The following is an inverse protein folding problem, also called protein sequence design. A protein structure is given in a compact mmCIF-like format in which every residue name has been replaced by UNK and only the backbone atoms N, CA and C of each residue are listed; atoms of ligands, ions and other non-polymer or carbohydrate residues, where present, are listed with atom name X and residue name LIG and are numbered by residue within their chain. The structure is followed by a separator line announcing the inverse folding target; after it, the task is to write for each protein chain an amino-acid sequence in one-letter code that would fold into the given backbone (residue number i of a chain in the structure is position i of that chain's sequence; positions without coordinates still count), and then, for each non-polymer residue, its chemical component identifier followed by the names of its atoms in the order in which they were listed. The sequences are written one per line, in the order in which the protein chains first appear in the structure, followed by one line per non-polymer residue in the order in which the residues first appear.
data_IF_832763699337
#
_entry.id   IF_832763699337
#
_cell.length_a   1.000
_cell.length_b   1.000
_cell.length_c   1.000
_cell.angle_alpha   90.00
_cell.angle_beta   90.00
_cell.angle_gamma   90.00
#
_symmetry.space_group_name_H-M   'P 1'
#
loop_
_entity.id
_entity.type
_entity.pdbx_description
1 polymer ?
#
# COMPACT_ATOMS: atom_id res chain seq x y z
N UNK A 1 -21.51 -25.20 10.45
CA UNK A 1 -21.90 -23.89 9.89
C UNK A 1 -20.64 -23.19 10.07
N UNK A 2 -19.87 -23.01 9.21
CA UNK A 2 -18.77 -22.05 9.75
C UNK A 2 -19.07 -20.40 9.73
N UNK A 3 -19.47 -19.72 10.85
CA UNK A 3 -19.34 -18.65 11.02
C UNK A 3 -18.91 -17.42 9.95
N UNK A 4 -19.63 -16.58 9.89
CA UNK A 4 -18.65 -15.58 8.96
C UNK A 4 -17.60 -15.34 9.31
N UNK A 5 -16.73 -15.69 8.14
CA UNK A 5 -14.61 -14.84 8.24
C UNK A 5 -15.26 -13.63 8.86
N UNK A 6 -14.06 -13.41 9.65
CA UNK A 6 -13.74 -12.26 10.18
C UNK A 6 -13.71 -11.45 9.39
N UNK A 7 -14.33 -10.36 8.64
CA UNK A 7 -13.62 -8.99 7.87
C UNK A 7 -12.75 -8.35 8.61
N UNK A 8 -11.54 -8.53 7.90
CA UNK A 8 -10.33 -7.54 8.26
C UNK A 8 -10.25 -6.77 7.35
N UNK A 9 -11.49 -5.46 7.70
CA UNK A 9 -11.70 -4.14 7.21
C UNK A 9 -10.35 -3.36 7.47
N UNK A 10 -9.71 -2.56 6.34
CA UNK A 10 -8.22 -1.11 6.75
C UNK A 10 -9.54 0.21 6.39
N UNK A 11 -9.19 1.15 7.04
CA UNK A 11 -9.05 2.45 6.73
C UNK A 11 -8.77 2.75 5.59
N UNK A 12 -9.18 3.38 4.56
CA UNK A 12 -8.41 4.25 3.63
C UNK A 12 -8.96 5.67 3.27
N UNK A 13 -7.56 6.29 3.31
CA UNK A 13 -8.06 8.06 3.33
C UNK A 13 -6.89 8.32 2.43
N UNK A 14 -8.04 9.43 1.71
CA UNK A 14 -7.89 10.16 0.39
C UNK A 14 -7.26 11.45 1.21
N UNK A 15 -5.87 11.48 1.04
CA UNK A 15 -4.92 12.75 1.97
C UNK A 15 -5.18 14.14 1.28
N UNK A 16 -5.96 14.04 -0.21
CA UNK A 16 -6.01 15.32 -0.95
C UNK A 16 -7.40 16.11 -0.75
N UNK A 17 -8.19 15.17 -0.98
CA UNK A 17 -9.72 15.09 -0.35
C UNK A 17 -10.40 14.59 0.86
N UNK A 18 -9.62 14.24 1.47
CA UNK A 18 -9.90 14.34 2.83
C UNK A 18 -11.05 12.83 3.09
N UNK A 19 -11.60 12.50 1.62
CA UNK A 19 -12.87 11.40 1.66
C UNK A 19 -11.94 9.79 2.38
N UNK A 20 -12.79 9.53 3.04
CA UNK A 20 -12.32 8.04 3.90
C UNK A 20 -13.61 6.79 3.66
N UNK A 21 -12.70 5.61 3.40
CA UNK A 21 -13.60 4.59 3.45
C UNK A 21 -13.06 3.29 4.36
N UNK A 22 -13.82 2.10 4.33
CA UNK A 22 -13.33 1.09 4.87
C UNK A 22 -13.31 -0.21 3.84
N UNK A 23 -12.03 -0.86 3.86
CA UNK A 23 -12.26 -2.09 2.61
C UNK A 23 -11.88 -2.80 3.52
N UNK A 24 -11.86 -4.18 2.81
CA UNK A 24 -11.38 -5.17 2.90
C UNK A 24 -10.05 -5.50 2.83
N UNK A 25 -9.13 -6.26 3.02
CA UNK A 25 -7.73 -6.75 2.75
C UNK A 25 -7.70 -7.87 1.22
N UNK A 26 -6.76 -7.80 0.62
CA UNK A 26 -7.20 -8.61 -0.54
C UNK A 26 -5.43 -8.99 -0.52
N UNK A 27 -4.91 -9.79 -0.90
CA UNK A 27 -3.73 -10.58 -1.36
C UNK A 27 -3.44 -10.93 -2.92
N UNK A 28 -2.33 -10.42 -3.49
CA UNK A 28 -2.06 -10.93 -4.35
C UNK A 28 0.00 -10.97 -4.69
N UNK A 29 0.05 -11.35 -5.78
CA UNK A 29 1.50 -11.00 -5.81
C UNK A 29 2.19 -9.92 -6.73
N UNK A 30 3.30 -8.83 -5.62
CA UNK A 30 3.55 -7.95 -6.24
C UNK A 30 4.96 -8.13 -6.53
N UNK A 31 5.72 -7.35 -7.92
CA UNK A 31 6.96 -7.65 -7.86
C UNK A 31 7.59 -5.94 -8.46
N UNK A 32 8.77 -5.96 -7.31
CA UNK A 32 9.33 -4.79 -7.66
C UNK A 32 11.02 -4.70 -7.71
N UNK A 33 11.60 -4.43 -8.63
CA UNK A 33 12.86 -4.62 -9.36
C UNK A 33 13.27 -5.90 -9.50
N UNK A 34 12.53 -6.70 -9.33
CA UNK A 34 12.59 -8.61 -8.95
C UNK A 34 12.48 -9.31 -7.97
N UNK A 35 12.35 -8.02 -7.15
CA UNK A 35 11.68 -8.60 -5.54
C UNK A 35 10.29 -8.57 -5.59
N UNK A 36 10.14 -10.04 -5.19
CA UNK A 36 8.50 -10.72 -5.57
C UNK A 36 8.10 -11.34 -4.18
N UNK A 37 7.71 -10.93 -3.31
CA UNK A 37 7.45 -11.10 -1.83
C UNK A 37 5.91 -12.57 -2.41
N UNK A 38 5.96 -13.34 -1.86
CA UNK A 38 5.03 -14.83 -2.28
C UNK A 38 3.70 -14.10 -1.98
N UNK A 39 3.77 -13.12 -1.28
CA UNK A 39 1.77 -12.60 -0.65
C UNK A 39 2.32 -11.48 -0.10
N UNK A 40 1.58 -10.05 -1.35
CA UNK A 40 1.81 -8.88 -0.49
C UNK A 40 -0.28 -8.41 -0.63
N UNK A 41 0.02 -7.81 1.02
CA UNK A 41 -1.74 -7.58 1.12
C UNK A 41 -2.12 -6.00 0.83
N UNK A 42 -3.05 -5.95 0.00
CA UNK A 42 -3.21 -4.69 -0.19
C UNK A 42 -5.02 -4.38 -0.01
N UNK A 43 -5.73 -3.28 -0.32
CA UNK A 43 -7.25 -3.33 -0.53
C UNK A 43 -7.69 -2.56 -1.52
N UNK A 44 -8.73 -2.55 -1.89
CA UNK A 44 -9.26 -2.33 -3.40
C UNK A 44 -10.50 -0.79 -2.80
N UNK A 45 -9.98 0.29 -3.80
CA UNK A 45 -10.79 1.41 -3.63
C UNK A 45 -11.70 1.85 -4.73
N UNK A 46 -12.68 2.40 -4.13
CA UNK A 46 -13.95 2.78 -5.29
C UNK A 46 -12.99 4.18 -5.97
N UNK A 47 -13.27 4.35 -7.10
CA UNK A 47 -12.92 5.28 -7.88
C UNK A 47 -12.58 6.95 -7.45
N UNK A 48 -13.96 6.96 -6.69
CA UNK A 48 -14.41 7.84 -6.03
C UNK A 48 -13.24 8.38 -5.15
N UNK A 49 -12.37 7.28 -4.81
CA UNK A 49 -11.51 7.79 -3.55
C UNK A 49 -9.96 8.09 -4.34
N UNK A 50 -9.82 7.90 -5.09
CA UNK A 50 -8.39 8.54 -5.68
C UNK A 50 -8.61 9.46 -6.75
N UNK A 51 -9.69 10.00 -6.70
CA UNK A 51 -9.87 12.02 -7.24
C UNK A 51 -9.79 12.46 -6.50
N UNK A 52 -8.81 13.81 -7.39
CA UNK A 52 -8.13 14.90 -7.34
C UNK A 52 -6.45 14.42 -6.97
N UNK A 53 -6.23 13.20 -7.21
CA UNK A 53 -4.66 12.80 -7.36
C UNK A 53 -4.24 13.25 -8.90
N UNK A 54 -3.20 13.55 -9.10
CA UNK A 54 -2.32 14.17 -10.28
C UNK A 54 -3.04 13.03 -11.38
N UNK A 55 -3.14 14.10 -12.77
CA UNK A 55 -3.85 13.37 -13.80
C UNK A 55 -3.60 12.20 -14.38
N UNK A 56 -2.86 10.98 -13.97
CA UNK A 56 -2.19 9.77 -14.67
C UNK A 56 -2.57 8.66 -13.59
N UNK A 57 -2.18 8.97 -12.12
CA UNK A 57 -2.61 8.33 -10.41
C UNK A 57 -4.18 7.78 -10.24
N UNK A 58 -3.72 6.13 -10.57
CA UNK A 58 -5.16 5.15 -10.48
C UNK A 58 -5.13 4.88 -8.75
N UNK A 59 -4.19 5.09 -8.44
CA UNK A 59 -3.85 4.01 -7.08
C UNK A 59 -2.63 4.98 -6.12
N UNK A 60 -2.97 4.62 -4.78
CA UNK A 60 -2.00 5.24 -3.49
C UNK A 60 -1.11 3.94 -3.22
N UNK A 61 0.11 4.47 -3.21
CA UNK A 61 0.79 3.77 -2.45
C UNK A 61 1.32 3.96 -0.80
N UNK A 62 0.96 3.39 -0.06
CA UNK A 62 1.05 3.66 1.67
C UNK A 62 2.63 3.64 2.77
N UNK A 63 2.88 4.61 3.18
CA UNK A 63 3.96 4.27 3.59
C UNK A 63 4.06 4.90 5.08
N UNK A 64 2.97 4.38 5.54
CA UNK A 64 2.38 4.67 6.78
C UNK A 64 3.18 3.85 7.99
N UNK A 65 3.08 4.14 9.28
CA UNK A 65 3.32 3.19 10.05
C UNK A 65 2.41 2.01 10.49
N UNK A 66 2.18 0.90 9.91
CA UNK A 66 1.33 -0.23 9.73
C UNK A 66 1.75 -1.54 8.77
N UNK A 67 1.58 -2.96 10.01
CA UNK A 67 2.55 -4.17 9.11
C UNK A 67 1.84 -4.28 7.67
N UNK A 68 0.56 -3.72 7.02
CA UNK A 68 0.41 -3.89 5.70
C UNK A 68 0.88 -2.48 4.82
N UNK A 69 1.71 -1.94 5.54
CA UNK A 69 2.07 -0.97 4.38
C UNK A 69 3.12 -1.27 3.63
N UNK A 70 3.63 -0.91 2.20
CA UNK A 70 4.36 -0.95 1.27
C UNK A 70 5.64 -1.20 1.65
N UNK A 71 6.19 -0.57 2.48
CA UNK A 71 7.41 -0.71 3.30
C UNK A 71 7.58 -1.78 4.26
N UNK A 72 6.66 -2.01 5.04
CA UNK A 72 6.82 -2.77 6.30
C UNK A 72 6.56 -4.53 5.94
N UNK A 73 5.49 -4.49 4.36
CA UNK A 73 5.42 -6.21 3.91
C UNK A 73 6.70 -6.45 3.40
N UNK A 74 7.38 -5.43 2.49
CA UNK A 74 8.57 -6.21 1.75
C UNK A 74 10.11 -5.95 2.65
N UNK A 75 9.95 -5.44 4.00
CA UNK A 75 10.94 -5.39 4.64
C UNK A 75 10.72 -6.75 5.66
N UNK A 76 9.32 -7.09 5.60
CA UNK A 76 9.22 -8.84 6.31
C UNK A 76 9.03 -9.97 5.47
N UNK A 77 9.33 -9.66 3.85
CA UNK A 77 9.23 -10.46 3.23
C UNK A 77 10.83 -11.06 2.66
N UNK A 78 11.99 -9.85 2.86
CA UNK A 78 12.87 -10.05 3.15
C UNK A 78 13.89 -10.01 3.39
N UNK A 79 13.42 -10.03 5.13
CA UNK A 79 14.02 -9.51 6.26
C UNK A 79 15.07 -8.36 6.28
N UNK A 80 14.73 -7.48 5.45
CA UNK A 80 15.44 -6.29 5.75
C UNK A 80 15.40 -5.18 6.79
N UNK A 81 16.50 -4.51 7.21
CA UNK A 81 16.25 -3.59 8.41
C UNK A 81 14.91 -2.96 8.06
N UNK A 82 14.13 -2.68 9.06
CA UNK A 82 12.84 -1.17 9.28
C UNK A 82 13.25 -0.16 8.88
N UNK A 83 13.98 0.36 8.41
CA UNK A 83 14.61 1.48 7.70
C UNK A 83 14.31 1.77 6.24
N UNK A 84 13.71 2.98 5.40
CA UNK A 84 13.32 3.17 4.04
C UNK A 84 14.01 4.67 4.02
N UNK A 85 14.71 4.90 2.57
CA UNK A 85 14.85 6.29 1.85
C UNK A 85 14.53 6.64 1.21
N UNK A 86 13.68 7.72 1.19
CA UNK A 86 13.13 8.72 -0.63
C UNK A 86 13.79 9.32 -0.64
N UNK A 87 13.83 9.50 -2.05
CA UNK A 87 14.91 10.49 -2.91
C UNK A 87 13.82 11.47 -3.53
N UNK A 88 13.35 11.96 -3.29
CA UNK A 88 12.55 13.30 -4.10
C UNK A 88 13.11 13.91 -5.02
N UNK A 89 13.01 14.51 -6.34
CA UNK A 89 13.51 15.08 -7.30
C UNK A 89 12.35 15.75 -8.09
N UNK A 90 12.62 16.77 -9.02
CA UNK A 90 11.98 17.51 -9.97
C UNK A 90 11.08 16.36 -11.11
N UNK A 91 11.89 15.55 -11.05
CA UNK A 91 11.23 14.56 -12.02
C UNK A 91 11.40 12.94 -11.61
N UNK A 92 12.14 12.47 -11.01
CA UNK A 92 12.10 11.10 -10.18
C UNK A 92 11.60 11.02 -8.65
N UNK A 93 11.03 9.66 -8.31
CA UNK A 93 11.20 9.29 -7.37
C UNK A 93 11.34 8.11 -7.34
N UNK A 94 12.50 7.92 -5.92
CA UNK A 94 13.30 6.77 -5.72
C UNK A 94 12.82 6.49 -4.48
N UNK A 95 12.57 4.91 -4.06
CA UNK A 95 12.52 4.16 -2.85
C UNK A 95 13.38 3.39 -2.47
N UNK A 96 14.53 3.66 -1.36
CA UNK A 96 15.18 2.40 -0.56
C UNK A 96 14.91 1.83 0.35
N UNK A 97 14.60 0.42 0.28
CA UNK A 97 14.65 -0.25 1.57
C UNK A 97 15.96 -0.86 2.03
N UNK A 98 16.23 -0.53 3.23
CA UNK A 98 17.46 -1.03 3.96
C UNK A 98 17.73 -2.42 4.39
#
# INVERSE_FOLDING_TARGET
MAGPSPSYQVPQQNPITGDTTFRDLAEDIVSVDGMTPEMFLFSCSPEYLVKGSVNSAKRVLGFGRSKVAFQSQMVNAFDFPRKFTVCLSSLNLCLTLH
#
